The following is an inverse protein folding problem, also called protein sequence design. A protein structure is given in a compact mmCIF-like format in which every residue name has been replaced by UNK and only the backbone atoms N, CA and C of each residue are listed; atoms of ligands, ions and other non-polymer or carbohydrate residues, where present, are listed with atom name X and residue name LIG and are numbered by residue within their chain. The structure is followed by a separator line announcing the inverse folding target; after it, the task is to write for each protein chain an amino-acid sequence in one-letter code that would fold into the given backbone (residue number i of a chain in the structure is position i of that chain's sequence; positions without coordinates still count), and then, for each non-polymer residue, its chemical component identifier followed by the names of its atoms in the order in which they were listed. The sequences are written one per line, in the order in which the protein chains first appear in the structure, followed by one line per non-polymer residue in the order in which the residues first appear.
data_IF_276573942138
#
_entry.id   IF_276573942138
#
_cell.length_a   1.000
_cell.length_b   1.000
_cell.length_c   1.000
_cell.angle_alpha   90.00
_cell.angle_beta   90.00
_cell.angle_gamma   90.00
#
_symmetry.space_group_name_H-M   'P 1'
#
loop_
_entity.id
_entity.type
_entity.pdbx_description
1 polymer ?
#
# COMPACT_ATOMS: atom_id res chain seq x y z
N UNK A 1 -36.35 6.52 -35.45
CA UNK A 1 -35.63 5.42 -34.40
C UNK A 1 -35.73 3.98 -34.86
N UNK A 2 -35.02 2.85 -35.39
CA UNK A 2 -35.47 1.71 -35.26
C UNK A 2 -36.23 0.92 -34.77
N UNK A 3 -37.59 0.27 -35.02
CA UNK A 3 -38.22 -0.09 -34.37
C UNK A 3 -37.80 -1.82 -34.19
N UNK A 4 -37.46 -2.14 -33.02
CA UNK A 4 -36.98 -3.62 -32.53
C UNK A 4 -37.96 -4.67 -33.57
N UNK A 5 -37.31 -5.53 -33.94
CA UNK A 5 -38.24 -6.81 -34.38
C UNK A 5 -38.84 -7.69 -33.26
N UNK A 6 -40.25 -8.27 -33.65
CA UNK A 6 -41.22 -8.76 -33.59
C UNK A 6 -40.98 -9.95 -32.49
N UNK A 7 -39.61 -10.69 -32.93
CA UNK A 7 -38.99 -11.93 -32.17
C UNK A 7 -37.94 -11.19 -31.05
N UNK A 8 -37.39 -9.81 -31.02
CA UNK A 8 -36.57 -9.36 -29.86
C UNK A 8 -36.69 -9.54 -28.46
N UNK A 9 -35.63 -10.25 -27.67
CA UNK A 9 -35.93 -10.52 -26.71
C UNK A 9 -35.81 -9.01 -25.42
N UNK A 10 -36.61 -8.83 -24.93
CA UNK A 10 -36.89 -7.99 -23.31
C UNK A 10 -35.23 -8.06 -22.67
N UNK A 11 -34.94 -6.75 -22.49
CA UNK A 11 -33.33 -6.66 -21.86
C UNK A 11 -33.88 -6.98 -20.45
N UNK A 12 -35.37 -6.55 -19.98
CA UNK A 12 -35.43 -7.13 -18.52
C UNK A 12 -35.40 -7.89 -18.65
N UNK A 13 -34.45 -7.69 -17.00
CA UNK A 13 -34.09 -9.43 -15.86
C UNK A 13 -35.08 -9.71 -15.14
N UNK A 14 -35.59 -11.14 -14.92
CA UNK A 14 -36.23 -11.30 -13.66
C UNK A 14 -35.73 -10.93 -12.55
N UNK A 15 -36.27 -10.94 -11.20
CA UNK A 15 -35.78 -11.09 -9.67
C UNK A 15 -35.10 -12.86 -9.61
N UNK A 16 -35.53 -13.30 -10.01
CA UNK A 16 -35.10 -14.72 -9.78
C UNK A 16 -34.07 -14.97 -10.55
N UNK A 17 -33.53 -14.28 -11.71
CA UNK A 17 -32.20 -14.12 -12.33
C UNK A 17 -31.33 -13.47 -11.41
N UNK A 18 -31.58 -12.41 -11.36
CA UNK A 18 -30.90 -11.19 -10.54
C UNK A 18 -30.07 -12.17 -9.58
N UNK A 19 -31.06 -12.76 -8.37
CA UNK A 19 -30.82 -13.04 -7.21
C UNK A 19 -29.67 -14.36 -7.68
N UNK A 20 -29.88 -14.97 -8.97
CA UNK A 20 -29.36 -16.38 -9.42
C UNK A 20 -27.68 -15.66 -9.28
N UNK A 21 -27.91 -14.86 -10.00
CA UNK A 21 -26.61 -14.37 -10.62
C UNK A 21 -25.83 -14.15 -9.68
N UNK A 22 -26.43 -12.93 -8.86
CA UNK A 22 -25.75 -12.64 -7.38
C UNK A 22 -25.18 -13.88 -6.41
N UNK A 23 -25.98 -14.53 -6.60
CA UNK A 23 -25.15 -15.88 -5.82
C UNK A 23 -24.27 -16.60 -6.42
N UNK A 24 -24.46 -16.77 -7.79
CA UNK A 24 -22.93 -17.87 -8.55
C UNK A 24 -21.78 -16.75 -8.38
N UNK A 25 -21.99 -15.61 -8.34
CA UNK A 25 -20.34 -14.44 -8.16
C UNK A 25 -20.31 -14.49 -6.63
N UNK A 26 -21.10 -14.50 -5.96
CA UNK A 26 -20.50 -14.84 -4.38
C UNK A 26 -20.12 -16.13 -4.62
N UNK A 27 -20.47 -17.37 -4.79
CA UNK A 27 -20.00 -18.27 -4.74
C UNK A 27 -18.26 -18.53 -5.10
N UNK A 28 -18.58 -17.75 -6.54
CA UNK A 28 -17.12 -18.21 -7.67
C UNK A 28 -16.23 -16.89 -6.58
N UNK A 29 -16.28 -15.78 -5.94
CA UNK A 29 -15.10 -15.53 -5.21
C UNK A 29 -14.93 -15.82 -4.11
N UNK A 30 -15.67 -16.36 -3.51
CA UNK A 30 -15.84 -17.54 -2.30
C UNK A 30 -14.58 -18.46 -2.72
N UNK A 31 -15.03 -19.31 -3.81
CA UNK A 31 -13.86 -20.50 -4.22
C UNK A 31 -12.63 -19.89 -4.66
N UNK A 32 -12.40 -18.73 -5.24
CA UNK A 32 -11.30 -18.18 -6.05
C UNK A 32 -10.40 -17.76 -4.76
N UNK A 33 -11.41 -17.14 -3.50
CA UNK A 33 -10.30 -16.89 -2.32
C UNK A 33 -9.89 -18.17 -2.20
N UNK A 34 -10.50 -19.05 -1.42
CA UNK A 34 -10.61 -20.32 -0.96
C UNK A 34 -8.87 -20.92 -1.58
N UNK A 35 -9.01 -20.65 -3.10
CA UNK A 35 -8.08 -21.61 -4.07
C UNK A 35 -6.94 -20.28 -3.78
N UNK A 36 -6.75 -19.57 -3.88
CA UNK A 36 -5.56 -18.09 -3.39
C UNK A 36 -5.15 -18.63 -2.34
N UNK A 37 -5.92 -18.65 -1.35
CA UNK A 37 -5.71 -19.23 0.34
C UNK A 37 -5.29 -20.82 0.08
N UNK A 38 -5.21 -21.66 -0.63
CA UNK A 38 -4.54 -23.23 -0.50
C UNK A 38 -3.64 -23.12 -1.59
N UNK A 39 -3.41 -22.19 -2.70
CA UNK A 39 -2.37 -22.39 -3.67
C UNK A 39 -1.06 -21.55 -2.56
N UNK A 40 -1.08 -21.09 -1.40
CA UNK A 40 -0.19 -20.70 -0.88
C UNK A 40 0.19 -19.77 -0.95
N UNK A 41 -0.40 -18.67 0.04
CA UNK A 41 0.25 -17.28 0.61
C UNK A 41 1.87 -17.88 1.32
N UNK A 42 1.77 -18.72 1.64
CA UNK A 42 3.22 -19.10 2.39
C UNK A 42 4.55 -18.54 1.90
N UNK A 43 4.40 -17.85 0.26
CA UNK A 43 5.79 -17.31 -0.51
C UNK A 43 5.39 -15.83 -0.32
N UNK A 44 6.27 -14.92 -0.32
CA UNK A 44 5.71 -13.66 -0.24
C UNK A 44 5.95 -13.03 -1.34
N UNK A 45 5.08 -12.90 -2.48
CA UNK A 45 4.70 -12.52 -3.68
C UNK A 45 6.42 -12.12 -4.27
N UNK A 46 6.15 -13.00 -4.82
CA UNK A 46 7.61 -12.61 -5.88
C UNK A 46 7.74 -11.17 -5.99
N UNK A 47 8.59 -10.41 -6.30
CA UNK A 47 8.71 -8.56 -6.38
C UNK A 47 7.84 -8.59 -7.54
N UNK A 48 6.57 -7.69 -8.01
CA UNK A 48 6.07 -7.63 -9.28
C UNK A 48 7.31 -7.25 -10.24
N UNK A 49 7.28 -8.26 -11.34
CA UNK A 49 8.52 -7.42 -12.47
C UNK A 49 7.86 -6.44 -12.76
N UNK A 50 8.53 -5.64 -13.12
CA UNK A 50 8.29 -4.07 -13.64
C UNK A 50 8.39 -4.35 -14.97
N UNK A 51 7.51 -4.26 -16.21
CA UNK A 51 7.36 -4.68 -17.37
C UNK A 51 8.50 -4.12 -18.33
N UNK A 52 9.63 -3.50 -17.75
CA UNK A 52 10.89 -3.56 -18.32
C UNK A 52 10.76 -2.28 -19.56
N UNK A 53 11.23 -1.62 -19.88
CA UNK A 53 11.73 -0.75 -20.64
C UNK A 53 11.74 -1.45 -21.94
N UNK A 54 10.25 -1.43 -22.90
CA UNK A 54 10.59 -2.02 -24.46
C UNK A 54 11.60 -1.38 -25.18
N UNK A 55 11.98 -2.76 -26.14
CA UNK A 55 13.43 -2.93 -26.75
C UNK A 55 13.38 -1.17 -28.06
N UNK A 56 12.07 -1.15 -27.92
CA UNK A 56 12.01 -0.34 -29.53
C UNK A 56 12.20 1.38 -29.10
N UNK A 57 12.25 1.29 -27.51
CA UNK A 57 12.80 2.60 -26.97
C UNK A 57 14.20 3.17 -27.52
N UNK A 58 14.31 4.27 -29.11
CA UNK A 58 15.75 4.26 -28.95
C UNK A 58 16.49 5.44 -27.71
N UNK A 59 15.98 5.27 -26.93
CA UNK A 59 17.14 5.83 -25.38
C UNK A 59 17.14 4.65 -24.72
N UNK A 60 16.75 3.55 -24.58
CA UNK A 60 16.57 2.31 -23.60
C UNK A 60 18.45 2.06 -23.03
N UNK A 61 19.10 2.31 -24.03
CA UNK A 61 20.58 2.24 -23.51
C UNK A 61 21.17 3.41 -22.35
N UNK A 62 20.87 4.37 -22.55
CA UNK A 62 21.21 5.88 -22.29
C UNK A 62 20.22 5.79 -20.96
N UNK A 63 18.99 5.00 -20.50
CA UNK A 63 18.05 5.36 -19.55
C UNK A 63 18.74 3.62 -18.51
N UNK A 64 18.62 2.47 -19.53
CA UNK A 64 19.80 1.63 -18.45
C UNK A 64 20.92 1.86 -18.22
N UNK A 65 21.92 2.76 -18.82
CA UNK A 65 22.89 3.30 -17.92
C UNK A 65 22.75 3.96 -17.00
N UNK A 66 21.64 4.97 -16.83
CA UNK A 66 21.83 6.03 -15.81
C UNK A 66 21.16 5.48 -14.60
N UNK A 67 20.21 4.04 -15.11
CA UNK A 67 19.57 2.84 -13.67
C UNK A 67 21.10 2.17 -13.55
N UNK A 68 21.76 1.77 -13.88
CA UNK A 68 22.91 0.91 -13.38
C UNK A 68 23.59 2.08 -12.51
N UNK A 69 23.89 3.18 -13.43
CA UNK A 69 25.05 4.32 -11.99
C UNK A 69 24.02 4.16 -11.08
N UNK A 70 22.71 4.46 -11.00
CA UNK A 70 21.79 4.80 -9.62
C UNK A 70 22.19 3.72 -8.63
N UNK A 71 22.42 2.01 -9.34
CA UNK A 71 22.45 1.06 -8.38
C UNK A 71 23.69 1.10 -7.84
N UNK A 72 24.80 1.24 -8.76
CA UNK A 72 26.05 1.44 -8.12
C UNK A 72 26.13 2.38 -7.31
N UNK A 73 25.59 3.66 -7.23
CA UNK A 73 26.14 4.64 -6.05
C UNK A 73 25.53 3.67 -4.52
N UNK A 74 24.35 3.41 -4.42
CA UNK A 74 23.80 3.16 -3.91
C UNK A 74 24.34 1.79 -3.46
N UNK A 75 24.94 1.06 -4.29
CA UNK A 75 25.59 -0.27 -3.35
C UNK A 75 26.93 -0.13 -2.67
N UNK A 76 27.59 1.31 -3.50
CA UNK A 76 29.00 1.93 -3.39
C UNK A 76 28.23 2.16 -1.45
N UNK A 77 27.38 3.25 -1.41
CA UNK A 77 27.17 4.02 0.03
C UNK A 77 26.88 2.78 0.86
N UNK A 78 26.20 1.47 0.55
CA UNK A 78 25.84 0.25 1.51
C UNK A 78 26.73 -0.21 2.06
N UNK A 79 28.22 -0.46 1.26
CA UNK A 79 29.31 -1.23 1.40
C UNK A 79 29.97 -0.21 2.37
N UNK A 80 30.16 1.31 2.21
CA UNK A 80 31.06 2.25 2.77
C UNK A 80 30.50 2.45 4.32
N UNK A 81 28.81 2.03 4.69
CA UNK A 81 28.20 1.90 5.60
C UNK A 81 28.48 0.50 6.52
N UNK A 82 28.92 -0.45 5.54
CA UNK A 82 28.86 -1.61 6.10
C UNK A 82 30.63 -1.52 6.79
N UNK A 83 31.24 -0.98 5.66
CA UNK A 83 32.90 -1.27 6.61
C UNK A 83 32.58 -0.12 7.80
N UNK A 84 32.06 1.21 7.94
CA UNK A 84 32.21 1.89 8.95
C UNK A 84 31.65 1.11 10.16
N UNK A 85 30.42 0.69 10.35
CA UNK A 85 29.74 -0.53 10.74
C UNK A 85 30.78 -1.49 11.76
N UNK A 86 31.20 -1.99 10.89
CA UNK A 86 32.97 -2.83 11.65
C UNK A 86 33.81 -2.12 11.64
N UNK A 87 34.20 -1.23 11.43
CA UNK A 87 35.01 -0.51 12.32
C UNK A 87 34.33 0.06 13.26
N UNK A 88 33.90 0.50 13.69
CA UNK A 88 32.72 0.83 14.76
C UNK A 88 33.03 0.06 15.66
N UNK A 89 32.79 -0.86 15.32
CA UNK A 89 32.40 -2.55 16.03
C UNK A 89 34.11 -2.88 16.67
N UNK A 90 35.13 -3.06 15.62
CA UNK A 90 35.96 -3.48 16.09
C UNK A 90 36.79 -2.45 17.21
N UNK A 91 36.76 -1.33 17.02
CA UNK A 91 37.10 0.35 17.97
C UNK A 91 36.59 -0.26 19.28
N UNK A 92 35.27 -0.42 19.22
CA UNK A 92 34.48 -0.68 20.99
C UNK A 92 34.96 -2.47 20.39
N UNK A 93 35.33 -3.00 20.21
CA UNK A 93 35.80 -4.73 21.19
C UNK A 93 37.32 -4.31 21.44
N UNK A 94 38.12 -3.06 20.98
CA UNK A 94 39.60 -3.03 21.12
C UNK A 94 39.34 -2.09 22.26
N UNK A 95 38.21 -1.14 22.83
CA UNK A 95 38.22 -0.64 24.18
C UNK A 95 39.12 0.88 24.15
N UNK A 96 39.37 1.39 22.57
CA UNK A 96 39.26 2.46 22.40
C UNK A 96 38.32 3.79 22.40
N UNK A 97 37.36 4.10 22.99
CA UNK A 97 36.41 5.08 22.98
C UNK A 97 36.87 6.26 23.45
N UNK A 98 37.05 6.71 21.61
CA UNK A 98 37.38 8.37 21.28
C UNK A 98 35.87 9.15 21.48
N UNK A 99 36.21 9.62 22.72
CA UNK A 99 34.78 10.69 23.48
C UNK A 99 34.14 12.06 22.75
N UNK A 100 34.49 11.90 21.13
CA UNK A 100 34.30 12.77 20.31
C UNK A 100 32.70 12.52 19.95
N UNK A 101 31.93 11.54 20.01
CA UNK A 101 30.84 11.47 19.68
C UNK A 101 29.66 12.44 20.32
N UNK A 102 30.21 13.38 21.19
CA UNK A 102 29.25 14.01 21.94
C UNK A 102 28.73 15.29 21.32
N UNK A 103 29.38 15.54 19.81
CA UNK A 103 29.31 16.99 19.13
C UNK A 103 27.81 16.95 18.04
N UNK A 104 26.96 15.64 17.76
CA UNK A 104 25.82 15.65 17.34
C UNK A 104 24.70 15.02 18.34
N UNK A 105 24.48 15.94 19.56
CA UNK A 105 23.23 15.72 20.25
C UNK A 105 22.45 17.10 19.82
N UNK A 106 22.93 18.02 19.82
CA UNK A 106 22.23 19.74 19.66
C UNK A 106 21.62 19.18 18.31
N UNK A 107 22.33 18.80 16.80
CA UNK A 107 21.62 18.65 15.69
C UNK A 107 20.21 17.69 15.74
N UNK A 108 20.59 16.53 16.71
CA UNK A 108 19.65 15.25 16.96
C UNK A 108 18.27 16.19 17.21
N UNK A 109 18.12 17.30 18.25
CA UNK A 109 17.16 17.92 18.33
C UNK A 109 16.88 18.33 17.68
N UNK A 110 17.59 19.41 16.92
CA UNK A 110 16.58 20.30 16.16
C UNK A 110 16.26 19.34 14.67
N UNK A 111 16.47 18.50 14.55
CA UNK A 111 15.67 17.82 13.90
C UNK A 111 14.41 16.78 14.51
N UNK A 112 14.75 16.67 15.54
CA UNK A 112 13.41 16.39 16.42
C UNK A 112 12.40 17.70 16.63
N UNK A 113 12.69 18.79 16.59
CA UNK A 113 11.99 19.83 16.96
C UNK A 113 11.37 20.05 15.77
N UNK A 114 11.88 20.29 14.61
CA UNK A 114 11.75 20.34 13.67
C UNK A 114 9.94 19.41 12.90
N UNK A 115 10.31 18.15 12.86
CA UNK A 115 9.37 17.28 12.73
C UNK A 115 8.28 17.12 13.67
N UNK A 116 7.75 17.75 14.73
CA UNK A 116 7.05 18.22 15.69
C UNK A 116 6.07 19.31 15.34
N UNK A 117 6.86 20.07 14.80
CA UNK A 117 6.24 21.49 14.21
C UNK A 117 4.97 20.94 12.70
N UNK A 118 5.87 19.80 11.95
CA UNK A 118 5.19 19.39 10.63
C UNK A 118 4.05 18.58 11.37
N UNK A 119 4.28 18.16 12.51
CA UNK A 119 3.13 17.19 12.58
C UNK A 119 1.52 18.07 12.90
N UNK A 120 1.96 19.06 13.58
CA UNK A 120 0.31 20.00 14.24
C UNK A 120 -0.28 21.05 13.02
N UNK A 121 0.69 20.84 11.64
CA UNK A 121 -0.05 21.76 11.05
C UNK A 121 -0.80 21.34 9.59
N UNK A 122 -1.29 19.52 10.17
CA UNK A 122 -1.86 18.52 8.79
C UNK A 122 -3.06 18.54 9.73
N UNK A 123 -4.23 19.12 10.08
CA UNK A 123 -5.42 18.71 10.13
C UNK A 123 -6.81 18.61 8.83
N UNK A 124 -5.98 18.81 7.83
CA UNK A 124 -7.18 18.83 6.92
C UNK A 124 -7.89 17.26 7.16
N UNK A 125 -8.85 17.11 8.14
CA UNK A 125 -10.38 16.49 8.38
C UNK A 125 -11.42 16.85 7.41
N UNK A 126 -11.13 16.40 6.02
CA UNK A 126 -12.12 17.01 4.93
C UNK A 126 -13.36 15.98 5.16
N UNK A 127 -14.57 16.76 5.20
CA UNK A 127 -15.86 16.29 5.69
C UNK A 127 -16.53 15.58 3.90
N UNK A 128 -16.67 14.40 4.25
CA UNK A 128 -17.75 14.05 3.16
C UNK A 128 -18.58 12.45 3.78
N UNK A 129 -19.55 13.37 4.12
CA UNK A 129 -21.06 12.42 4.17
C UNK A 129 -21.60 11.30 4.95
N UNK A 130 -22.45 11.19 6.25
CA UNK A 130 -23.58 10.62 6.34
C UNK A 130 -24.41 11.11 7.23
N UNK A 131 -25.77 12.28 6.76
CA UNK A 131 -26.66 12.29 7.61
C UNK A 131 -26.99 11.22 7.98
N UNK A 132 -27.34 10.88 9.18
CA UNK A 132 -28.51 9.87 9.06
C UNK A 132 -28.23 8.74 10.68
N UNK A 133 -28.05 8.83 11.98
CA UNK A 133 -28.47 8.31 12.92
C UNK A 133 -28.62 9.23 14.58
N UNK A 134 -29.88 9.68 14.32
CA UNK A 134 -30.33 10.02 16.07
C UNK A 134 -31.77 9.87 15.42
N UNK A 135 -32.26 8.62 15.50
CA UNK A 135 -33.08 7.99 15.48
C UNK A 135 -33.28 6.36 16.08
N UNK A 136 -32.99 6.53 17.79
CA UNK A 136 -32.76 5.20 17.97
C UNK A 136 -32.99 4.40 19.66
N UNK A 137 -32.95 5.84 20.19
CA UNK A 137 -33.27 5.51 21.57
C UNK A 137 -34.78 6.70 21.79
N UNK A 138 -35.41 5.37 21.78
CA UNK A 138 -37.17 5.72 21.94
C UNK A 138 -37.49 4.38 21.63
N UNK A 139 -37.63 3.60 22.72
CA UNK A 139 -38.84 2.31 22.57
C UNK A 139 -38.96 1.54 24.25
N UNK A 140 -38.76 1.93 24.92
CA UNK A 140 -39.24 1.68 25.91
C UNK A 140 -41.17 1.32 25.85
N UNK A 141 -41.84 -0.26 25.93
CA UNK A 141 -43.11 0.18 26.32
C UNK A 141 -42.76 -1.25 25.61
N UNK A 142 -43.03 -2.34 26.61
CA UNK A 142 -43.87 -3.80 26.99
C UNK A 142 -45.00 -2.94 27.40
N UNK A 143 -46.10 -3.51 26.96
CA UNK A 143 -47.70 -3.54 27.66
C UNK A 143 -48.75 -3.34 26.90
N UNK A 144 -49.66 -4.25 26.81
CA UNK A 144 -50.82 -4.92 26.40
C UNK A 144 -51.45 -3.99 25.18
N UNK A 145 -52.18 -5.08 24.51
CA UNK A 145 -53.53 -5.08 23.83
C UNK A 145 -53.12 -6.42 23.27
#
# INVERSE_FOLDING_TARGET
MVKKSKKSKSKRVSLKQKYKVIRKVKEHHKKKAKEVKKLGMNRKPKAEKDPGIPNDWPFKEQELKALEARRARALEELEQKKGAKKERAKKRKLGLVDDDDDVDISKLADIASAKEQNFVGGKDIDDFTATGKIRGMLLLNMHGR
#
